data_IF_833903991012
#
_entry.id   IF_833903991012
#
_cell.length_a   1.000
_cell.length_b   1.000
_cell.length_c   1.000
_cell.angle_alpha   90.00
_cell.angle_beta   90.00
_cell.angle_gamma   90.00
#
_symmetry.space_group_name_H-M   'P 1'
#
loop_
_entity.id
_entity.type
_entity.pdbx_description
1 polymer ?
#
# COMPACT_ATOMS: atom_id res chain seq x y z
N UNK A 1 -7.83 -18.92 1.94
CA UNK A 1 -8.67 -18.41 0.92
C UNK A 1 -8.13 -17.09 0.43
N UNK A 2 -8.54 -16.96 -1.09
CA UNK A 2 -7.68 -15.82 -1.69
C UNK A 2 -9.16 -14.72 -1.99
N UNK A 3 -8.97 -13.66 -1.27
CA UNK A 3 -9.73 -12.66 -1.26
C UNK A 3 -9.90 -12.30 -2.04
N UNK A 4 -11.34 -11.14 -2.03
CA UNK A 4 -11.49 -10.61 -3.48
C UNK A 4 -11.48 -9.09 -3.70
N UNK A 5 -11.70 -8.33 -4.78
CA UNK A 5 -10.82 -7.25 -4.43
C UNK A 5 -11.97 -6.42 -5.57
N UNK A 6 -12.23 -5.16 -5.42
CA UNK A 6 -12.53 -3.76 -6.23
C UNK A 6 -12.10 -2.52 -6.04
N UNK A 7 -11.94 -1.60 -7.10
CA UNK A 7 -11.48 -0.45 -6.53
C UNK A 7 -12.42 0.67 -5.58
N UNK A 8 -11.70 1.41 -4.66
CA UNK A 8 -12.53 2.03 -3.77
C UNK A 8 -13.21 3.44 -4.10
N UNK A 9 -13.89 3.56 -3.80
CA UNK A 9 -15.32 4.64 -3.81
C UNK A 9 -15.02 5.91 -3.00
N UNK A 10 -15.17 6.80 -3.08
CA UNK A 10 -15.79 7.65 -1.95
C UNK A 10 -15.84 7.13 -0.74
N UNK A 11 -17.30 6.77 -0.34
CA UNK A 11 -17.51 5.92 1.00
C UNK A 11 -16.49 5.15 1.47
N UNK A 12 -15.72 4.55 0.62
CA UNK A 12 -14.41 4.50 1.07
C UNK A 12 -13.24 5.57 1.80
N UNK A 13 -13.32 6.31 2.03
CA UNK A 13 -12.22 7.31 2.26
C UNK A 13 -12.33 7.26 3.15
N UNK A 14 -12.96 7.23 4.17
CA UNK A 14 -12.96 7.48 5.64
C UNK A 14 -12.01 5.77 6.56
N UNK A 15 -12.95 4.55 5.56
CA UNK A 15 -11.84 3.65 6.23
C UNK A 15 -10.48 3.75 6.06
N UNK A 16 -10.12 4.33 4.35
CA UNK A 16 -8.95 4.70 4.55
C UNK A 16 -7.64 5.48 5.17
N UNK A 17 -8.61 6.33 5.60
CA UNK A 17 -7.97 7.35 6.44
C UNK A 17 -6.97 6.90 7.46
N UNK A 18 -8.02 5.93 8.01
CA UNK A 18 -7.89 5.16 9.27
C UNK A 18 -7.01 4.20 9.35
N UNK A 19 -6.68 3.08 8.00
CA UNK A 19 -6.02 2.48 7.88
C UNK A 19 -4.61 3.00 7.93
N UNK A 20 -4.94 4.05 6.56
CA UNK A 20 -3.43 4.88 6.68
C UNK A 20 -3.02 5.56 7.97
N UNK A 21 -3.47 5.81 8.99
CA UNK A 21 -3.08 6.45 9.79
C UNK A 21 -2.30 5.20 10.58
N UNK A 22 -3.24 4.13 10.58
CA UNK A 22 -2.36 3.38 11.55
C UNK A 22 -0.97 2.47 10.52
N UNK A 23 -1.36 2.88 9.14
CA UNK A 23 0.18 2.27 8.78
C UNK A 23 1.30 2.88 9.11
N UNK A 24 1.10 4.38 8.99
CA UNK A 24 2.15 5.24 9.22
C UNK A 24 2.93 5.01 10.58
N UNK A 25 1.95 4.32 11.96
CA UNK A 25 2.21 4.68 13.12
C UNK A 25 2.98 2.74 12.85
N UNK A 26 2.26 1.92 12.18
CA UNK A 26 2.97 0.65 12.22
C UNK A 26 4.33 0.76 11.87
N UNK A 27 4.53 1.32 10.52
CA UNK A 27 6.43 1.56 9.85
C UNK A 27 7.10 2.60 10.42
N UNK A 28 6.91 2.84 11.12
CA UNK A 28 7.34 4.07 11.84
C UNK A 28 7.56 5.21 10.94
N UNK A 29 6.82 6.40 10.22
CA UNK A 29 7.20 6.85 9.25
C UNK A 29 6.55 8.41 10.58
N UNK A 30 7.53 9.21 10.43
CA UNK A 30 7.18 10.68 10.95
C UNK A 30 6.17 11.56 10.31
N UNK A 31 5.13 11.56 9.94
CA UNK A 31 4.16 11.63 9.30
C UNK A 31 3.31 12.51 10.62
N UNK A 32 3.08 13.42 11.29
CA UNK A 32 2.01 13.69 11.60
C UNK A 32 0.68 14.02 11.66
N UNK A 33 0.16 13.71 10.15
CA UNK A 33 -1.27 14.05 9.93
C UNK A 33 -2.34 13.13 10.58
N UNK A 34 -3.15 14.03 11.25
CA UNK A 34 -4.57 13.45 11.62
C UNK A 34 -5.30 12.51 10.34
N UNK A 35 -6.48 12.29 10.84
CA UNK A 35 -6.97 11.19 10.18
C UNK A 35 -8.05 12.53 9.03
N UNK A 36 -8.44 13.53 9.37
CA UNK A 36 -9.20 14.33 8.32
C UNK A 36 -8.47 14.53 7.75
N UNK A 37 -6.59 14.79 8.04
CA UNK A 37 -6.23 15.35 6.41
C UNK A 37 -5.39 14.15 6.20
N UNK A 38 -5.61 12.80 6.27
CA UNK A 38 -5.15 11.72 5.94
C UNK A 38 -6.75 11.42 4.91
N UNK A 39 -7.88 11.61 5.19
CA UNK A 39 -8.93 11.73 4.33
C UNK A 39 -9.01 12.19 3.09
N UNK A 40 -8.47 13.79 3.11
CA UNK A 40 -8.23 14.96 2.24
C UNK A 40 -6.99 14.64 1.67
N UNK A 41 -6.07 14.21 1.99
CA UNK A 41 -4.92 13.66 0.67
C UNK A 41 -5.53 12.54 -0.10
N UNK A 42 -6.39 11.11 0.45
CA UNK A 42 -6.35 10.25 -0.21
C UNK A 42 -7.42 10.61 -1.53
N UNK A 43 -8.19 11.55 -1.07
CA UNK A 43 -9.33 12.12 -1.68
C UNK A 43 -8.96 12.61 -2.93
N UNK A 44 -7.29 13.39 -2.90
CA UNK A 44 -7.18 14.18 -3.80
C UNK A 44 -6.23 13.16 -4.74
N UNK A 45 -5.64 12.52 -4.21
CA UNK A 45 -4.85 11.07 -4.76
C UNK A 45 -5.59 10.64 -5.54
N UNK A 46 -6.87 9.73 -5.38
CA UNK A 46 -8.13 9.30 -6.24
C UNK A 46 -8.47 10.15 -7.09
N UNK A 47 -8.69 11.19 -7.10
CA UNK A 47 -8.77 12.17 -7.87
C UNK A 47 -7.60 12.37 -8.89
N UNK A 48 -6.69 12.16 -8.89
CA UNK A 48 -5.53 12.41 -9.78
C UNK A 48 -4.95 11.27 -9.95
N UNK A 49 -3.55 10.60 -10.13
CA UNK A 49 -3.08 9.70 -10.07
C UNK A 49 -3.20 8.69 -9.66
N UNK A 50 -3.27 8.25 -8.80
CA UNK A 50 -3.79 6.82 -7.60
C UNK A 50 -4.77 6.46 -8.16
N UNK A 51 -4.72 5.16 -7.73
CA UNK A 51 -5.98 4.10 -7.96
C UNK A 51 -5.33 3.54 -6.56
N UNK A 52 -6.59 2.78 -5.78
CA UNK A 52 -6.65 2.26 -4.92
C UNK A 52 -7.77 1.01 -4.82
N UNK A 53 -7.24 -0.15 -4.31
CA UNK A 53 -7.87 -1.34 -4.35
C UNK A 53 -8.15 -1.76 -3.02
N UNK A 54 -9.82 -2.17 -2.15
CA UNK A 54 -9.56 -2.85 -1.47
C UNK A 54 -10.16 -4.71 -1.42
N UNK A 55 -9.02 -4.98 -0.94
CA UNK A 55 -9.37 -7.04 -0.87
C UNK A 55 -10.00 -6.76 0.42
N UNK A 56 -11.13 -8.01 0.20
CA UNK A 56 -12.04 -8.55 1.67
C UNK A 56 -12.03 -10.10 1.21
N UNK A 57 -12.06 -10.66 2.38
CA UNK A 57 -12.58 -11.65 2.95
C UNK A 57 -14.19 -11.61 3.24
N UNK A 58 -14.70 -11.78 4.89
CA UNK A 58 -16.27 -10.94 4.94
C UNK A 58 -16.39 -9.88 4.75
N UNK A 59 -14.96 -9.26 5.38
CA UNK A 59 -15.40 -8.31 5.49
C UNK A 59 -13.91 -7.47 4.53
N UNK A 60 -13.81 -6.08 4.22
CA UNK A 60 -12.42 -5.46 3.90
C UNK A 60 -11.44 -5.85 4.70
N UNK A 61 -10.41 -6.25 4.47
CA UNK A 61 -8.94 -7.07 5.44
C UNK A 61 -7.76 -6.32 4.78
N UNK A 62 -8.03 -5.49 3.44
CA UNK A 62 -6.67 -4.93 3.29
C UNK A 62 -6.46 -3.71 1.85
N UNK A 63 -6.00 -3.15 2.52
CA UNK A 63 -5.94 -2.11 0.44
C UNK A 63 -4.64 -1.43 0.57
N UNK A 64 -4.48 -1.66 -1.50
CA UNK A 64 -2.92 -1.12 -1.92
C UNK A 64 -3.67 0.16 -3.04
N UNK A 65 -2.27 1.20 -2.92
CA UNK A 65 -2.65 2.36 -2.97
C UNK A 65 -1.44 2.68 -4.35
N UNK A 66 -1.55 2.90 -5.71
CA UNK A 66 -0.45 2.92 -6.39
C UNK A 66 -0.54 3.76 -7.60
N UNK A 67 0.20 4.79 -8.36
CA UNK A 67 -0.15 5.16 -9.39
C UNK A 67 0.73 4.29 -10.79
N UNK A 68 0.10 4.58 -11.82
CA UNK A 68 1.11 3.79 -13.22
C UNK A 68 1.64 5.30 -13.61
N UNK A 69 3.20 5.48 -14.10
CA UNK A 69 3.80 6.32 -14.62
C UNK A 69 4.58 5.77 -15.71
N UNK A 70 3.94 6.06 -17.01
CA UNK A 70 4.67 5.48 -18.61
C UNK A 70 4.78 3.65 -18.30
N UNK A 71 5.85 3.11 -18.07
CA UNK A 71 5.91 1.58 -17.88
C UNK A 71 6.50 1.03 -16.42
N UNK A 72 5.98 1.82 -15.33
CA UNK A 72 6.46 1.85 -14.09
C UNK A 72 4.82 1.76 -13.44
N UNK A 73 5.08 0.89 -12.10
CA UNK A 73 3.70 1.00 -11.48
C UNK A 73 4.54 1.13 -9.80
N UNK A 74 4.23 2.30 -9.21
CA UNK A 74 4.75 3.03 -7.95
C UNK A 74 3.13 2.34 -6.89
N UNK A 75 4.23 1.25 -6.37
CA UNK A 75 3.10 0.82 -5.18
C UNK A 75 3.10 2.02 -3.50
N UNK A 76 2.63 2.66 -3.22
CA UNK A 76 2.68 3.55 -2.52
C UNK A 76 2.22 3.22 -1.33
N UNK A 77 1.27 2.20 -0.72
CA UNK A 77 0.77 1.99 0.39
C UNK A 77 0.34 0.24 0.05
N UNK A 78 0.60 -0.51 1.18
CA UNK A 78 -0.37 -1.87 1.04
C UNK A 78 -0.39 -1.99 2.33
N UNK A 79 -1.59 -2.07 2.93
CA UNK A 79 -1.91 -2.19 4.28
C UNK A 79 -2.81 -3.53 4.39
N UNK A 80 -2.42 -4.20 5.68
CA UNK A 80 -3.57 -5.53 5.99
C UNK A 80 -3.63 -5.10 7.63
N UNK A 81 -5.17 -5.47 7.92
CA UNK A 81 -5.63 -5.36 8.95
C UNK A 81 -4.67 -5.94 10.20
N UNK A 82 -4.40 -5.68 11.56
CA UNK A 82 -3.49 -6.13 12.41
C UNK A 82 -4.30 -7.90 12.15
N UNK A 83 -5.45 -7.47 12.88
CA UNK A 83 -6.03 -9.05 12.96
C UNK A 83 -5.85 -10.02 11.75
N UNK A 84 -5.27 -10.10 11.13
CA UNK A 84 -5.26 -10.53 9.71
C UNK A 84 -4.18 -10.63 9.33
N UNK A 85 -2.78 -9.96 9.79
CA UNK A 85 -1.44 -10.83 9.35
C UNK A 85 -0.66 -11.64 9.89
N UNK A 86 -0.01 -12.11 8.95
CA UNK A 86 0.72 -13.64 9.04
C UNK A 86 0.09 -14.66 8.53
N UNK A 87 -1.47 -14.34 7.83
CA UNK A 87 -2.09 -15.69 6.97
C UNK A 87 -1.94 -15.64 6.04
N UNK A 88 -1.30 -14.67 5.34
CA UNK A 88 -0.55 -14.58 3.86
C UNK A 88 -2.06 -13.52 2.95
N UNK A 89 -2.33 -13.16 3.54
CA UNK A 89 -3.01 -11.73 2.65
C UNK A 89 -2.14 -10.57 1.86
N UNK A 90 -0.90 -10.81 2.39
CA UNK A 90 -0.44 -9.37 2.08
C UNK A 90 0.12 -9.96 1.08
N UNK A 91 0.60 -11.41 0.48
CA UNK A 91 1.29 -12.01 -0.47
C UNK A 91 0.32 -12.17 -1.73
N UNK A 92 -1.29 -12.55 -1.10
CA UNK A 92 -1.80 -12.94 -2.15
C UNK A 92 -2.21 -11.63 -2.75
N UNK A 93 -2.96 -10.45 -1.75
CA UNK A 93 -3.06 -9.25 -2.39
C UNK A 93 -2.10 -8.54 -3.45
N UNK A 94 -0.58 -8.62 -3.42
CA UNK A 94 0.24 -8.75 -4.38
C UNK A 94 -0.08 -9.60 -5.82
N UNK A 95 -0.33 -11.22 -5.12
CA UNK A 95 -0.66 -11.60 -6.66
C UNK A 95 -1.31 -11.54 -7.25
N UNK A 96 -2.71 -10.83 -6.73
CA UNK A 96 -3.90 -10.19 -7.52
C UNK A 96 -3.61 -9.02 -8.17
N UNK A 97 -2.78 -7.77 -7.69
CA UNK A 97 -2.43 -7.17 -8.38
C UNK A 97 -1.55 -7.26 -9.65
N UNK A 98 -0.30 -8.30 -9.53
CA UNK A 98 0.38 -8.78 -10.52
C UNK A 98 -0.49 -9.25 -11.58
N UNK A 99 -1.93 -9.97 -11.39
CA UNK A 99 -2.02 -11.24 -12.28
C UNK A 99 -3.37 -10.40 -13.00
N UNK A 100 -4.36 -9.87 -11.87
CA UNK A 100 -5.63 -9.13 -12.28
C UNK A 100 -5.40 -7.80 -13.09
N UNK A 101 -4.86 -6.67 -11.90
CA UNK A 101 -4.80 -4.70 -12.31
C UNK A 101 -3.78 -4.68 -12.65
N UNK A 102 -2.82 -4.91 -12.85
CA UNK A 102 -1.23 -4.66 -13.53
C UNK A 102 -1.61 -5.13 -14.62
N UNK A 103 -0.45 -4.19 -15.52
CA UNK A 103 -0.17 -4.90 -16.88
C UNK A 103 1.12 -6.01 -16.63
N UNK A 104 1.34 -6.76 -17.83
CA UNK A 104 2.60 -7.53 -17.52
C UNK A 104 3.80 -6.77 -18.14
N UNK A 105 4.98 -7.56 -17.54
CA UNK A 105 6.25 -6.73 -18.21
C UNK A 105 5.95 -5.18 -17.80
N UNK A 106 6.01 -4.52 -16.66
CA UNK A 106 6.25 -3.50 -16.33
C UNK A 106 7.12 -3.45 -15.17
N UNK A 107 7.54 -2.27 -15.10
CA UNK A 107 8.81 -2.19 -14.08
C UNK A 107 7.82 -1.82 -12.35
N UNK A 108 7.90 -2.40 -11.46
CA UNK A 108 7.18 -2.56 -9.99
C UNK A 108 8.43 -1.68 -9.28
N UNK A 109 7.72 -0.38 -8.37
CA UNK A 109 8.85 -0.02 -7.04
C UNK A 109 7.34 -0.30 -6.11
N UNK A 110 8.85 0.20 -4.97
CA UNK A 110 8.32 0.29 -3.67
C UNK A 110 9.39 1.03 -2.75
N UNK A 111 8.70 1.93 -1.49
CA UNK A 111 9.73 2.84 -1.05
C UNK A 111 9.41 2.23 0.42
N UNK A 112 10.64 2.07 1.51
CA UNK A 112 10.02 1.29 2.64
C UNK A 112 11.25 1.80 3.48
N UNK A 113 11.11 2.44 4.95
CA UNK A 113 12.04 2.38 5.18
C UNK A 113 13.23 1.68 5.98
N UNK A 114 14.46 1.75 5.92
CA UNK A 114 15.59 0.74 6.21
C UNK A 114 15.12 0.09 7.41
N UNK A 115 14.88 1.09 8.67
CA UNK A 115 14.69 0.14 9.85
C UNK A 115 13.65 -1.14 9.94
N UNK A 116 12.75 -0.44 9.06
CA UNK A 116 11.33 -1.74 8.95
C UNK A 116 12.44 -3.06 8.57
N UNK A 117 12.84 -3.45 9.17
CA UNK A 117 13.25 -5.18 8.79
C UNK A 117 12.55 -6.17 8.32
N UNK A 118 10.88 -6.32 8.81
CA UNK A 118 10.09 -7.21 8.61
C UNK A 118 9.11 -6.70 7.05
N UNK A 119 9.13 -5.46 6.79
CA UNK A 119 8.59 -4.94 5.74
C UNK A 119 9.56 -5.19 4.39
N UNK A 120 10.95 -4.61 4.43
CA UNK A 120 12.06 -4.91 3.57
C UNK A 120 12.31 -6.76 3.42
N UNK A 121 12.10 -7.44 4.37
CA UNK A 121 12.33 -8.79 3.92
C UNK A 121 10.58 -9.39 3.50
N UNK A 122 9.95 -8.94 3.74
CA UNK A 122 9.07 -9.11 2.72
C UNK A 122 8.54 -8.55 1.29
N UNK A 123 9.03 -7.27 1.13
CA UNK A 123 9.02 -6.61 -0.10
C UNK A 123 10.35 -7.60 -0.99
N UNK A 124 11.54 -8.13 -0.12
CA UNK A 124 12.43 -8.66 -1.25
C UNK A 124 11.84 -10.26 -1.42
N UNK A 125 10.70 -10.64 -0.52
CA UNK A 125 10.22 -12.10 -0.76
C UNK A 125 9.08 -12.25 -1.75
N UNK A 126 9.00 -10.68 -2.34
CA UNK A 126 8.20 -10.75 -3.25
C UNK A 126 8.89 -10.78 -4.86
N UNK A 127 10.37 -10.54 -4.50
CA UNK A 127 11.01 -10.16 -5.82
C UNK A 127 11.59 -8.99 -5.83
N UNK A 128 11.79 -8.20 -5.40
CA UNK A 128 12.05 -6.62 -4.98
C UNK A 128 13.12 -7.10 -4.90
N UNK A 129 13.92 -6.44 -5.41
CA UNK A 129 15.49 -5.94 -5.51
C UNK A 129 15.92 -4.50 -5.21
N UNK A 130 17.00 -4.35 -3.67
CA UNK A 130 17.28 -2.83 -3.32
C UNK A 130 17.41 -2.00 -4.55
N UNK A 131 17.41 -0.94 -4.47
CA UNK A 131 17.79 -0.06 -6.42
C UNK A 131 18.38 1.47 -5.37
N UNK A 132 17.73 1.99 -4.03
CA UNK A 132 18.43 3.53 -4.11
C UNK A 132 18.07 3.23 -2.60
N UNK A 133 18.89 4.64 -1.54
CA UNK A 133 18.64 4.63 -0.43
C UNK A 133 18.42 6.15 -0.45
N UNK A 134 17.38 6.47 0.84
CA UNK A 134 17.71 7.85 0.89
C UNK A 134 18.44 7.86 2.17
N UNK A 135 19.58 9.23 2.22
CA UNK A 135 20.70 9.34 3.44
C UNK A 135 20.05 10.50 3.63
N UNK A 136 20.11 11.20 5.11
CA UNK A 136 19.66 12.03 5.61
C UNK A 136 21.01 12.76 6.60
N UNK A 137 20.59 14.24 7.10
CA UNK A 137 21.36 14.51 8.17
C UNK A 137 20.43 15.41 8.78
N UNK A 138 19.79 15.15 10.48
CA UNK A 138 19.05 16.34 10.71
C UNK A 138 19.28 17.26 11.36
N UNK A 139 18.69 18.13 11.28
CA UNK A 139 18.90 19.76 11.72
C UNK A 139 19.38 19.37 13.50
#
# INVERSE_FOLDING_TARGET
MKPTWRYALAADLGLLAEWNHQLIRDEGHRNPMTVDQLAARMKEWLQGEYQAVIFAEDEPVAYALFKREDSLIYLRQLFVRRDRRRSGIGREAFGILRQEIWPPKVRLTVEVLCQNAPAVAFWRSLGYRDYALTLEIMP
#
